data_IF_040363917724
#
_entry.id   IF_040363917724
#
_cell.length_a   1.000
_cell.length_b   1.000
_cell.length_c   1.000
_cell.angle_alpha   90.00
_cell.angle_beta   90.00
_cell.angle_gamma   90.00
#
_symmetry.space_group_name_H-M   'P 1'
#
loop_
_entity.id
_entity.type
_entity.pdbx_description
1 polymer ?
#
# COMPACT_ATOMS: atom_id res chain seq x y z
N UNK A 1 -36.22 -18.87 7.43
CA UNK A 1 -35.13 -19.83 6.70
C UNK A 1 -34.90 -21.00 6.24
N UNK A 2 -35.10 -21.16 5.24
CA UNK A 2 -35.13 -22.92 5.23
C UNK A 2 -33.79 -23.41 5.14
N UNK A 3 -32.89 -24.25 5.11
CA UNK A 3 -31.83 -25.03 5.69
C UNK A 3 -30.79 -24.90 4.27
N UNK A 4 -30.97 -24.48 3.28
CA UNK A 4 -30.16 -23.80 1.84
C UNK A 4 -29.73 -22.70 2.37
N UNK A 5 -30.58 -21.60 2.47
CA UNK A 5 -30.39 -20.30 3.07
C UNK A 5 -29.56 -20.31 4.47
N UNK A 6 -29.41 -21.28 5.40
CA UNK A 6 -29.12 -20.77 6.67
C UNK A 6 -27.77 -21.51 6.42
N UNK A 7 -27.33 -22.70 5.39
CA UNK A 7 -26.28 -23.31 5.02
C UNK A 7 -24.95 -22.21 4.67
N UNK A 8 -25.86 -20.95 3.83
CA UNK A 8 -24.89 -19.94 3.63
C UNK A 8 -24.94 -18.55 3.86
N UNK A 9 -25.09 -19.01 5.16
CA UNK A 9 -24.80 -18.06 6.50
C UNK A 9 -23.79 -18.39 7.58
N UNK A 10 -23.64 -19.98 6.97
CA UNK A 10 -22.64 -20.08 8.36
C UNK A 10 -21.23 -19.59 8.53
N UNK A 11 -20.86 -18.81 7.87
CA UNK A 11 -19.34 -18.24 7.83
C UNK A 11 -19.53 -17.12 8.68
N UNK A 12 -21.02 -15.99 8.30
CA UNK A 12 -21.25 -15.16 8.99
C UNK A 12 -21.77 -15.28 10.21
N UNK A 13 -22.48 -16.21 10.72
CA UNK A 13 -22.95 -16.93 12.13
C UNK A 13 -21.67 -17.02 12.81
N UNK A 14 -20.41 -17.24 12.51
CA UNK A 14 -19.39 -17.75 13.03
C UNK A 14 -18.84 -16.71 13.32
N UNK A 15 -18.52 -15.72 12.24
CA UNK A 15 -17.72 -14.62 12.66
C UNK A 15 -18.41 -13.26 13.41
N UNK A 16 -19.49 -13.85 13.74
CA UNK A 16 -21.01 -13.19 15.21
C UNK A 16 -21.12 -11.87 14.29
N UNK A 17 -21.32 -12.00 12.31
CA UNK A 17 -21.79 -10.92 11.96
C UNK A 17 -23.27 -10.70 11.50
N UNK A 18 -23.82 -11.89 11.92
CA UNK A 18 -25.02 -11.58 12.25
C UNK A 18 -26.19 -11.66 13.15
N UNK A 19 -26.91 -10.44 12.90
CA UNK A 19 -27.46 -9.37 14.19
C UNK A 19 -29.11 -9.31 13.94
N UNK A 20 -29.66 -9.66 14.91
CA UNK A 20 -31.01 -9.52 15.39
C UNK A 20 -32.18 -10.17 14.85
N UNK A 21 -33.15 -10.07 14.11
CA UNK A 21 -33.90 -11.15 13.55
C UNK A 21 -33.01 -12.17 12.39
N UNK A 22 -32.55 -11.56 11.77
CA UNK A 22 -31.42 -12.97 10.93
C UNK A 22 -30.95 -13.56 11.67
N UNK A 23 -30.06 -13.25 12.89
CA UNK A 23 -29.95 -14.63 13.43
C UNK A 23 -30.82 -15.22 14.61
N UNK A 24 -31.99 -14.56 14.65
CA UNK A 24 -32.82 -14.98 15.51
C UNK A 24 -33.72 -16.31 14.56
N UNK A 25 -33.39 -15.84 13.19
CA UNK A 25 -34.12 -17.64 12.20
C UNK A 25 -33.16 -18.10 12.04
N UNK A 26 -31.61 -17.69 11.95
CA UNK A 26 -31.07 -18.74 11.87
C UNK A 26 -30.69 -19.59 12.92
N UNK A 27 -30.95 -18.96 13.95
CA UNK A 27 -30.98 -20.11 15.59
C UNK A 27 -32.11 -21.34 15.31
N UNK A 28 -33.39 -20.29 15.16
CA UNK A 28 -34.85 -21.30 14.82
C UNK A 28 -34.54 -22.32 13.79
N UNK A 29 -33.45 -22.42 12.80
CA UNK A 29 -33.33 -23.02 11.78
C UNK A 29 -32.73 -24.48 11.95
N UNK A 30 -31.22 -23.82 12.83
CA UNK A 30 -30.22 -25.07 13.44
C UNK A 30 -31.21 -25.76 14.66
N UNK A 31 -32.33 -25.02 15.41
CA UNK A 31 -33.55 -25.79 16.07
C UNK A 31 -33.97 -26.51 15.70
N UNK A 32 -34.87 -26.56 14.29
CA UNK A 32 -35.33 -27.10 13.86
C UNK A 32 -34.88 -28.84 12.91
N UNK A 33 -33.40 -28.36 12.44
CA UNK A 33 -32.70 -29.78 11.88
C UNK A 33 -31.70 -29.78 12.64
N UNK A 34 -31.57 -31.01 13.18
CA UNK A 34 -30.39 -31.58 13.75
C UNK A 34 -29.42 -31.56 13.00
N UNK A 35 -29.57 -32.14 11.54
CA UNK A 35 -28.00 -32.57 10.85
C UNK A 35 -27.70 -31.04 10.12
N UNK A 36 -28.47 -30.13 9.96
CA UNK A 36 -27.89 -28.99 9.77
C UNK A 36 -27.04 -28.00 11.08
N UNK A 37 -27.69 -28.89 12.07
CA UNK A 37 -26.87 -28.13 13.08
C UNK A 37 -25.29 -28.74 13.31
N UNK A 38 -25.58 -30.15 13.24
CA UNK A 38 -24.45 -30.78 12.89
C UNK A 38 -22.93 -30.36 11.61
N UNK A 39 -23.62 -30.37 11.03
CA UNK A 39 -23.08 -29.37 9.70
C UNK A 39 -21.88 -28.27 10.41
N UNK A 40 -22.89 -27.20 10.92
CA UNK A 40 -22.74 -25.98 12.15
C UNK A 40 -21.45 -26.18 12.66
N UNK A 41 -21.84 -26.77 13.55
CA UNK A 41 -20.38 -27.27 14.56
C UNK A 41 -19.57 -27.98 14.20
N UNK A 42 -19.67 -28.93 12.91
CA UNK A 42 -18.63 -29.49 12.75
C UNK A 42 -17.47 -28.47 11.49
N UNK A 43 -18.30 -27.39 11.30
CA UNK A 43 -17.48 -26.21 10.49
C UNK A 43 -16.74 -25.39 11.69
N UNK A 44 -18.01 -24.66 12.45
CA UNK A 44 -17.41 -23.59 13.89
C UNK A 44 -15.85 -24.55 14.46
N UNK A 45 -15.82 -25.91 14.14
CA UNK A 45 -14.76 -26.72 15.21
C UNK A 45 -13.86 -27.10 14.18
N UNK A 46 -13.98 -26.95 12.90
CA UNK A 46 -12.57 -27.07 12.21
C UNK A 46 -12.00 -25.60 12.17
N UNK A 47 -12.48 -23.97 12.44
CA UNK A 47 -12.39 -22.98 12.25
C UNK A 47 -11.92 -22.63 13.32
N UNK A 48 -12.44 -23.34 14.15
CA UNK A 48 -11.39 -23.32 15.70
C UNK A 48 -9.75 -23.55 15.92
N UNK A 49 -9.93 -24.90 15.46
CA UNK A 49 -8.53 -25.40 14.76
C UNK A 49 -8.11 -24.85 14.34
N UNK A 50 -7.87 -24.36 13.16
CA UNK A 50 -7.56 -23.53 12.13
C UNK A 50 -7.07 -21.99 12.60
N UNK A 51 -8.03 -21.55 13.78
CA UNK A 51 -7.41 -20.42 14.85
C UNK A 51 -6.55 -20.63 15.56
N UNK A 52 -6.90 -21.78 16.08
CA UNK A 52 -5.36 -22.11 16.90
C UNK A 52 -4.54 -22.60 16.68
N UNK A 53 -4.13 -22.40 15.64
CA UNK A 53 -2.62 -22.72 14.85
C UNK A 53 -2.12 -21.36 14.60
N UNK A 54 -2.60 -20.09 14.80
CA UNK A 54 -2.51 -19.10 14.78
C UNK A 54 -2.39 -18.16 15.93
N UNK A 55 -3.10 -18.80 17.35
CA UNK A 55 -3.43 -17.47 18.13
C UNK A 55 -2.37 -18.51 19.28
N UNK A 56 -1.04 -18.52 19.17
CA UNK A 56 0.03 -18.54 20.26
C UNK A 56 -0.21 -17.71 21.36
N UNK A 57 -1.11 -17.40 21.95
CA UNK A 57 -1.30 -16.98 23.35
C UNK A 57 0.33 -16.77 24.36
N UNK A 58 0.55 -16.34 24.03
CA UNK A 58 2.07 -16.14 24.50
C UNK A 58 2.30 -14.39 24.51
N UNK A 59 3.31 -14.43 25.64
CA UNK A 59 3.91 -12.36 25.50
C UNK A 59 5.63 -13.33 23.93
N UNK A 60 4.61 -12.80 22.62
CA UNK A 60 5.53 -12.94 22.17
C UNK A 60 6.59 -12.27 21.82
N UNK A 61 7.85 -12.84 21.84
CA UNK A 61 8.88 -12.28 22.40
C UNK A 61 9.34 -11.25 20.92
N UNK A 62 9.04 -9.63 21.18
CA UNK A 62 9.87 -8.94 20.03
C UNK A 62 11.10 -9.53 19.14
N UNK A 63 11.02 -9.79 18.38
CA UNK A 63 11.99 -10.42 17.63
C UNK A 63 12.66 -9.52 15.96
N UNK A 64 11.65 -8.24 16.59
CA UNK A 64 12.12 -7.26 15.72
C UNK A 64 13.39 -6.77 15.87
N UNK A 65 13.89 -6.35 16.41
CA UNK A 65 15.38 -5.84 17.04
C UNK A 65 16.82 -7.18 16.73
N UNK A 66 16.46 -8.35 16.79
CA UNK A 66 17.34 -9.47 16.70
C UNK A 66 17.22 -9.47 15.24
N UNK A 67 16.24 -9.91 14.62
CA UNK A 67 16.12 -9.56 13.14
C UNK A 67 16.78 -8.71 12.53
N UNK A 68 16.56 -6.94 12.94
CA UNK A 68 17.32 -5.99 12.21
C UNK A 68 18.75 -6.36 12.36
N UNK A 69 19.21 -6.76 13.56
CA UNK A 69 20.58 -6.73 13.62
C UNK A 69 21.31 -7.77 12.92
N UNK A 70 20.76 -9.10 12.66
CA UNK A 70 21.20 -9.85 11.74
C UNK A 70 20.67 -9.83 10.18
N UNK A 71 19.85 -9.26 10.14
CA UNK A 71 19.63 -8.82 8.90
C UNK A 71 20.87 -7.39 8.12
N UNK A 72 21.40 -6.04 9.36
CA UNK A 72 22.24 -5.83 9.41
C UNK A 72 23.48 -6.19 8.98
N UNK A 73 24.05 -6.80 9.48
CA UNK A 73 25.11 -8.21 10.45
C UNK A 73 25.38 -8.37 8.21
N UNK A 74 24.08 -9.41 8.34
CA UNK A 74 24.15 -10.08 6.46
C UNK A 74 24.53 -9.45 5.63
N UNK A 75 23.71 -8.27 5.54
CA UNK A 75 23.24 -7.33 4.22
C UNK A 75 25.28 -6.25 4.65
N UNK A 76 25.38 -6.36 5.36
CA UNK A 76 26.93 -5.05 5.91
C UNK A 76 26.01 -3.70 5.65
N UNK A 77 25.20 -3.66 5.57
CA UNK A 77 24.50 -2.59 5.49
C UNK A 77 23.77 -2.19 3.73
N UNK A 78 23.74 -2.87 3.07
CA UNK A 78 23.19 -2.83 1.79
C UNK A 78 21.84 -1.98 1.42
N UNK A 79 20.93 -2.48 2.49
CA UNK A 79 19.48 -2.28 2.02
C UNK A 79 19.48 -0.84 3.37
N UNK A 80 20.13 -0.69 4.02
CA UNK A 80 19.95 0.88 4.96
C UNK A 80 21.21 1.92 4.99
N UNK A 81 22.32 1.49 4.01
CA UNK A 81 23.18 2.32 3.27
C UNK A 81 22.89 3.90 1.81
N UNK A 82 21.50 2.83 1.59
CA UNK A 82 20.27 4.03 0.98
C UNK A 82 19.93 4.91 1.85
N UNK A 83 20.40 6.12 1.48
CA UNK A 83 20.29 7.86 2.14
C UNK A 83 19.54 8.05 0.73
N UNK A 84 18.44 7.72 0.03
CA UNK A 84 17.45 7.85 -0.58
C UNK A 84 17.36 9.29 -0.70
N UNK A 85 17.26 9.84 0.74
CA UNK A 85 17.02 11.09 0.98
C UNK A 85 18.29 12.41 1.05
N UNK A 86 19.32 11.82 1.52
CA UNK A 86 20.70 12.27 2.06
C UNK A 86 21.94 12.44 1.42
N UNK A 87 21.62 12.13 0.39
CA UNK A 87 22.41 12.49 -0.94
C UNK A 87 22.41 14.06 -2.01
N UNK A 88 21.78 14.55 -1.52
CA UNK A 88 21.83 16.18 -2.24
C UNK A 88 23.03 16.84 -1.99
N UNK A 89 24.19 16.48 -1.85
CA UNK A 89 25.28 17.27 -2.15
C UNK A 89 25.34 18.39 -3.15
N UNK A 90 25.65 19.99 -2.26
CA UNK A 90 26.12 20.58 -3.57
C UNK A 90 26.18 20.50 -4.61
N UNK A 91 25.01 20.31 -5.88
CA UNK A 91 25.75 19.77 -7.55
C UNK A 91 25.65 21.01 -7.89
N UNK A 92 26.78 21.80 -9.10
CA UNK A 92 26.44 22.97 -9.20
C UNK A 92 26.18 22.97 -10.78
N UNK A 93 25.58 21.60 -11.24
CA UNK A 93 25.25 20.67 -12.64
C UNK A 93 23.82 21.94 -12.88
N UNK A 94 22.88 21.88 -11.58
CA UNK A 94 21.71 23.11 -12.01
C UNK A 94 22.18 24.49 -12.02
N UNK A 95 23.12 24.82 -11.51
CA UNK A 95 23.66 26.39 -11.91
C UNK A 95 24.76 26.77 -12.78
N UNK A 96 25.15 25.70 -13.07
CA UNK A 96 25.71 25.45 -15.15
C UNK A 96 24.36 25.47 -16.09
N UNK A 97 23.47 24.69 -15.28
CA UNK A 97 22.57 24.70 -16.90
C UNK A 97 21.76 25.93 -17.05
N UNK A 98 21.30 26.46 -15.74
CA UNK A 98 20.55 27.25 -15.69
C UNK A 98 21.27 28.83 -16.13
N UNK A 99 22.93 28.79 -15.78
CA UNK A 99 23.42 30.06 -16.83
C UNK A 99 23.28 29.60 -18.33
N UNK A 100 23.56 28.29 -18.67
CA UNK A 100 23.67 28.19 -19.94
C UNK A 100 22.49 28.38 -20.78
N UNK A 101 21.02 28.18 -20.16
CA UNK A 101 19.70 28.33 -21.12
C UNK A 101 19.74 29.96 -20.91
N UNK A 102 20.17 30.60 -19.52
CA UNK A 102 20.18 32.14 -19.51
C UNK A 102 20.58 32.78 -20.77
N UNK A 103 22.19 31.97 -21.41
CA UNK A 103 23.16 32.68 -21.65
C UNK A 103 22.47 32.52 -23.38
N UNK A 104 21.56 31.17 -23.83
CA UNK A 104 20.61 30.38 -24.74
C UNK A 104 19.98 31.60 -25.33
N UNK A 105 18.77 31.98 -24.23
CA UNK A 105 17.98 33.05 -24.36
C UNK A 105 18.50 34.50 -24.34
N UNK A 106 19.82 34.94 -23.72
CA UNK A 106 20.11 36.31 -24.44
C UNK A 106 20.80 36.13 -26.07
N UNK A 107 21.05 35.20 -26.41
CA UNK A 107 22.15 35.05 -27.74
C UNK A 107 20.45 35.08 -28.55
N UNK A 108 19.65 34.31 -28.51
CA UNK A 108 18.45 34.54 -29.66
C UNK A 108 17.73 35.88 -29.24
N UNK A 109 17.42 36.39 -28.01
CA UNK A 109 17.06 37.90 -28.19
C UNK A 109 17.72 38.85 -28.94
N UNK A 110 18.90 38.61 -28.59
CA UNK A 110 20.44 39.95 -29.18
C UNK A 110 20.25 39.23 -30.86
N UNK A 111 19.99 38.26 -31.54
CA UNK A 111 19.74 37.82 -32.66
C UNK A 111 18.53 38.60 -33.25
N UNK A 112 17.39 38.15 -32.84
CA UNK A 112 16.24 39.14 -33.20
C UNK A 112 16.19 40.54 -32.95
N UNK A 113 16.75 40.93 -32.51
CA UNK A 113 16.63 42.27 -32.15
C UNK A 113 17.67 42.58 -33.43
N UNK A 114 18.57 42.21 -33.62
CA UNK A 114 19.63 42.46 -34.91
C UNK A 114 19.61 42.60 -35.94
N UNK A 115 18.38 41.42 -36.19
CA UNK A 115 17.51 41.07 -37.47
C UNK A 115 16.73 42.02 -37.73
N UNK A 116 15.70 42.95 -36.55
CA UNK A 116 14.25 43.55 -36.22
C UNK A 116 15.45 44.99 -37.26
N UNK A 117 16.71 45.69 -36.18
CA UNK A 117 17.35 46.59 -36.88
C UNK A 117 17.53 46.77 -38.03
N UNK A 118 17.90 45.43 -38.50
CA UNK A 118 18.61 45.09 -40.16
C UNK A 118 17.52 45.74 -40.78
N UNK A 119 15.83 45.01 -41.17
CA UNK A 119 14.71 45.46 -41.85
C UNK A 119 14.55 46.60 -41.30
N UNK A 120 14.53 47.07 -40.28
CA UNK A 120 14.01 48.53 -40.22
C UNK A 120 15.21 49.46 -41.00
N UNK A 121 16.08 49.32 -41.21
CA UNK A 121 16.93 50.01 -41.82
C UNK A 121 17.05 49.87 -43.45
N UNK A 122 16.43 48.96 -44.08
CA UNK A 122 16.54 48.61 -45.13
C UNK A 122 14.75 48.90 -46.11
N UNK A 123 14.06 49.68 -44.74
CA UNK A 123 12.72 50.07 -45.45
C UNK A 123 12.71 51.62 -45.01
N UNK A 124 14.63 52.09 -44.51
CA UNK A 124 14.19 53.55 -44.45
C UNK A 124 14.83 54.11 -45.89
N UNK A 125 14.08 55.37 -47.05
CA UNK A 125 14.67 55.68 -48.04
C UNK A 125 15.97 56.64 -48.03
#
# INVERSE_FOLDING_TARGET
MNAEEARDLFSEAYDGVLEGPEREAFDAALDADAELRAEYEELAALLDEAHGLGEVEGDVPDLLPGVQKKLRERSKGRYYRDRFALQTGFSWTPIILAFVMLGLMGLAYAGLHFVQELEATSESP
#
